data_IF_980212214863
#
_entry.id   IF_980212214863
#
_cell.length_a   1.000
_cell.length_b   1.000
_cell.length_c   1.000
_cell.angle_alpha   90.00
_cell.angle_beta   90.00
_cell.angle_gamma   90.00
#
_symmetry.space_group_name_H-M   'P 1'
#
loop_
_entity.id
_entity.type
_entity.pdbx_description
1 polymer ?
#
# COMPACT_ATOMS: atom_id res chain seq x y z
N UNK A 1 -6.94 26.40 -5.78
CA UNK A 1 -7.31 26.12 -4.09
C UNK A 1 -6.59 25.17 -3.27
N UNK A 2 -5.70 25.57 -2.43
CA UNK A 2 -4.87 24.44 -1.46
C UNK A 2 -6.05 23.85 -0.68
N UNK A 3 -5.91 22.66 -0.63
CA UNK A 3 -6.61 21.74 -0.07
C UNK A 3 -5.58 21.53 1.44
N UNK A 4 -6.18 21.69 2.33
CA UNK A 4 -4.99 21.91 3.22
C UNK A 4 -5.05 20.15 3.66
N UNK A 5 -3.70 19.64 3.01
CA UNK A 5 -3.40 18.53 4.21
C UNK A 5 -3.64 18.62 5.57
N UNK A 6 -4.78 18.40 5.83
CA UNK A 6 -5.13 18.47 7.69
C UNK A 6 -4.52 16.88 7.78
N UNK A 7 -2.91 17.23 8.71
CA UNK A 7 -2.60 16.55 9.06
C UNK A 7 -3.37 16.11 10.58
N UNK A 8 -3.97 14.87 10.61
CA UNK A 8 -5.09 14.05 11.15
C UNK A 8 -3.71 13.49 12.25
N UNK A 9 -3.73 14.08 13.79
CA UNK A 9 -2.72 13.11 14.61
C UNK A 9 -3.25 11.87 14.59
N UNK A 10 -2.68 10.63 14.69
CA UNK A 10 -3.02 9.27 14.87
C UNK A 10 -3.41 9.27 16.37
N UNK A 11 -4.53 8.85 16.54
CA UNK A 11 -5.46 8.47 17.87
C UNK A 11 -5.66 7.05 18.22
N UNK A 12 -4.99 6.74 19.70
CA UNK A 12 -4.72 5.58 20.30
C UNK A 12 -6.12 5.55 20.98
N UNK A 13 -6.20 4.11 20.91
CA UNK A 13 -7.48 3.33 20.91
C UNK A 13 -7.12 2.78 22.76
N UNK A 14 -7.67 2.77 24.03
CA UNK A 14 -7.17 2.02 25.15
C UNK A 14 -8.37 1.36 25.72
N UNK A 15 -7.98 0.05 26.36
CA UNK A 15 -8.60 -0.84 27.14
C UNK A 15 -9.23 -0.41 28.48
N UNK A 16 -9.92 -0.67 29.09
CA UNK A 16 -10.13 -0.08 30.24
C UNK A 16 -9.15 -0.53 31.33
N UNK A 17 -8.33 -1.06 31.25
CA UNK A 17 -6.56 -0.92 32.21
C UNK A 17 -5.87 0.20 31.71
N UNK A 18 -5.96 0.81 30.93
CA UNK A 18 -5.23 2.08 30.37
C UNK A 18 -4.31 1.32 29.13
N UNK A 19 -4.30 0.57 28.73
CA UNK A 19 -3.04 0.02 27.63
C UNK A 19 -3.68 -0.11 26.48
N UNK A 20 -3.05 0.65 25.37
CA UNK A 20 -3.48 1.08 23.79
C UNK A 20 -3.61 -0.52 23.30
N UNK A 21 -4.45 -0.36 22.77
CA UNK A 21 -4.91 -1.66 21.95
C UNK A 21 -5.13 -1.68 19.95
N UNK A 22 -5.13 -0.27 20.05
CA UNK A 22 -5.23 0.14 19.10
C UNK A 22 -4.79 1.35 18.58
N UNK A 23 -4.80 1.78 16.87
CA UNK A 23 -4.12 3.01 16.46
C UNK A 23 -5.37 3.40 15.11
N UNK A 24 -5.86 4.20 15.62
CA UNK A 24 -6.96 5.11 14.23
C UNK A 24 -5.66 6.31 13.28
N UNK A 25 -5.57 6.03 12.47
CA UNK A 25 -4.65 6.89 11.24
C UNK A 25 -5.73 7.55 10.50
N UNK A 26 -5.02 8.46 9.64
CA UNK A 26 -5.54 9.01 8.42
C UNK A 26 -6.01 7.97 7.27
N UNK A 27 -6.96 8.68 6.13
CA UNK A 27 -6.40 7.32 4.98
C UNK A 27 -5.10 7.63 4.28
N UNK A 28 -4.75 8.72 4.35
CA UNK A 28 -3.42 9.25 3.60
C UNK A 28 -1.95 8.16 4.20
N UNK A 29 -2.27 8.82 5.75
CA UNK A 29 -0.87 7.89 6.48
C UNK A 29 -1.07 6.51 6.21
N UNK A 30 -2.32 5.83 6.51
CA UNK A 30 -2.98 4.31 6.18
C UNK A 30 -2.09 3.77 4.51
N UNK A 31 -2.37 4.78 3.29
CA UNK A 31 -2.31 4.56 2.53
C UNK A 31 -0.41 4.23 2.23
N UNK A 32 0.45 5.66 2.67
CA UNK A 32 1.79 5.42 2.87
C UNK A 32 2.48 4.50 3.76
N UNK A 33 1.94 4.37 4.68
CA UNK A 33 2.34 2.87 5.40
C UNK A 33 2.43 1.70 4.94
N UNK A 34 1.35 1.79 3.80
CA UNK A 34 0.91 0.28 3.17
C UNK A 34 1.86 0.35 2.19
N UNK A 35 2.10 1.57 1.35
CA UNK A 35 3.34 1.82 0.12
C UNK A 35 4.58 1.47 0.88
N UNK A 36 5.06 1.54 2.21
CA UNK A 36 6.12 1.57 2.97
C UNK A 36 6.26 -0.24 3.23
N UNK A 37 5.42 -0.45 3.08
CA UNK A 37 5.48 -1.95 3.66
C UNK A 37 5.36 -2.94 2.39
N UNK A 38 4.75 -2.68 1.19
CA UNK A 38 4.88 -3.16 -0.24
C UNK A 38 6.53 -2.73 -0.25
N UNK A 39 7.25 -1.83 0.11
CA UNK A 39 8.78 -1.78 -0.80
C UNK A 39 9.22 -2.74 0.13
N UNK A 40 9.13 -2.76 1.32
CA UNK A 40 10.60 -3.25 2.35
C UNK A 40 9.68 -4.37 3.03
N UNK A 41 8.92 -4.84 3.36
CA UNK A 41 8.49 -6.13 3.65
C UNK A 41 8.48 -7.45 2.65
N UNK A 42 8.88 -8.63 3.35
CA UNK A 42 8.70 -9.76 2.56
C UNK A 42 7.29 -10.91 2.56
N UNK A 43 6.65 -10.46 1.49
CA UNK A 43 5.86 -10.98 0.71
C UNK A 43 4.54 -12.30 1.90
N UNK A 44 6.15 -13.23 1.49
CA UNK A 44 5.67 -14.84 2.69
C UNK A 44 5.28 -14.59 3.62
N UNK A 45 5.76 -13.73 4.60
CA UNK A 45 5.91 -13.31 5.71
C UNK A 45 4.27 -12.55 6.27
N UNK A 46 4.02 -11.91 5.49
CA UNK A 46 3.00 -10.49 5.82
C UNK A 46 1.80 -11.21 6.35
N UNK A 47 1.33 -10.55 7.33
CA UNK A 47 -0.30 -11.16 7.50
C UNK A 47 -1.21 -10.99 6.46
N UNK A 48 -2.36 -12.12 6.26
CA UNK A 48 -2.93 -12.04 4.81
C UNK A 48 -3.92 -10.71 4.66
N UNK A 49 -4.65 -10.12 5.49
CA UNK A 49 -5.05 -9.22 5.71
C UNK A 49 -4.60 -7.89 5.22
N UNK A 50 -2.83 -7.53 5.14
CA UNK A 50 -2.37 -6.70 4.43
C UNK A 50 -1.99 -7.07 3.35
N UNK A 51 -1.85 -8.29 3.17
CA UNK A 51 -1.47 -8.75 1.61
C UNK A 51 -2.63 -8.25 0.70
N UNK A 52 -3.83 -8.55 1.20
CA UNK A 52 -4.86 -8.23 0.59
C UNK A 52 -5.07 -6.15 0.49
N UNK A 53 -4.95 -5.52 1.70
CA UNK A 53 -4.42 -4.57 1.45
C UNK A 53 -3.79 -3.87 0.47
N UNK A 54 -2.71 -4.10 0.69
CA UNK A 54 -1.47 -4.04 -0.86
C UNK A 54 -2.01 -3.73 -2.12
N UNK A 55 -2.48 -5.52 -2.17
CA UNK A 55 -3.42 -5.76 -3.64
C UNK A 55 -3.91 -4.51 -3.78
N UNK A 56 -5.17 -4.65 -3.11
CA UNK A 56 -6.22 -3.61 -3.03
C UNK A 56 -5.38 -2.10 -3.42
N UNK A 57 -4.37 -1.43 -2.93
CA UNK A 57 -3.83 -0.15 -3.09
C UNK A 57 -3.13 -0.12 -4.61
N UNK A 58 -2.52 -1.23 -4.65
CA UNK A 58 -1.53 -1.41 -5.87
C UNK A 58 -2.91 -1.38 -7.15
N UNK A 59 -3.59 -2.20 -6.84
CA UNK A 59 -4.72 -2.17 -8.14
C UNK A 59 -5.57 -1.00 -8.50
N UNK A 60 -5.48 -0.36 -6.80
CA UNK A 60 -6.16 1.16 -7.90
C UNK A 60 -4.80 1.93 -8.14
N UNK A 61 -4.02 2.24 -7.95
CA UNK A 61 -2.88 2.72 -8.20
C UNK A 61 -2.52 2.30 -9.95
N UNK A 62 -2.56 1.43 -10.53
CA UNK A 62 -2.57 0.60 -11.41
C UNK A 62 -3.09 0.99 -12.33
N UNK A 63 -4.67 1.66 -12.39
CA UNK A 63 -5.90 2.37 -12.09
C UNK A 63 -5.96 3.62 -12.75
N UNK A 64 -5.44 4.13 -11.77
CA UNK A 64 -5.18 5.47 -12.00
C UNK A 64 -3.99 6.08 -12.78
N UNK A 65 -3.09 5.06 -13.10
CA UNK A 65 -1.44 5.59 -13.90
C UNK A 65 -2.11 5.82 -15.35
N UNK A 66 -1.83 6.96 -15.37
CA UNK A 66 -1.61 7.81 -17.40
C UNK A 66 -0.84 6.57 -17.94
N UNK A 67 -1.66 5.85 -18.62
CA UNK A 67 -1.05 5.33 -19.89
C UNK A 67 -1.89 3.61 -20.58
N UNK A 68 -1.88 3.50 -21.80
CA UNK A 68 -2.09 2.00 -22.14
C UNK A 68 -2.21 0.61 -21.59
N UNK A 69 -2.55 -0.04 -20.85
CA UNK A 69 -2.37 -1.56 -20.17
C UNK A 69 -1.84 -1.91 -21.49
N UNK A 70 -0.60 -2.74 -21.23
CA UNK A 70 0.21 -3.47 -21.53
C UNK A 70 0.10 -4.87 -21.85
N UNK A 71 -0.22 -5.78 -22.62
CA UNK A 71 -0.16 -7.90 -22.27
C UNK A 71 1.49 -7.46 -21.83
N UNK A 72 1.18 -8.60 -20.40
CA UNK A 72 2.29 -9.16 -19.86
C UNK A 72 3.35 -9.85 -20.70
N UNK A 73 3.04 -10.26 -21.63
CA UNK A 73 3.58 -11.20 -22.75
C UNK A 73 4.50 -10.36 -23.55
N UNK A 74 3.79 -9.09 -23.73
CA UNK A 74 4.56 -8.17 -24.56
C UNK A 74 6.05 -6.87 -23.54
N UNK A 75 5.73 -6.94 -22.71
CA UNK A 75 6.51 -6.65 -21.34
C UNK A 75 7.85 -7.71 -21.62
N UNK A 76 7.25 -8.55 -21.05
CA UNK A 76 8.43 -10.11 -20.67
C UNK A 76 9.04 -10.45 -21.77
N UNK A 77 8.64 -10.10 -23.06
CA UNK A 77 9.63 -10.19 -24.48
C UNK A 77 10.76 -10.80 -24.18
N UNK A 78 11.67 -11.55 -23.93
CA UNK A 78 13.14 -11.43 -24.17
C UNK A 78 14.26 -11.51 -23.31
N UNK A 79 14.05 -11.92 -22.03
CA UNK A 79 15.40 -12.41 -21.60
C UNK A 79 16.62 -12.99 -22.74
N UNK A 80 17.42 -12.27 -22.80
CA UNK A 80 18.47 -12.78 -23.98
C UNK A 80 18.65 -13.63 -24.94
N UNK A 81 18.79 -13.72 -25.93
CA UNK A 81 19.83 -14.99 -26.58
C UNK A 81 21.05 -15.11 -26.31
N UNK A 82 21.55 -15.69 -25.64
CA UNK A 82 22.64 -16.20 -24.88
C UNK A 82 22.90 -16.47 -26.03
N UNK A 83 23.89 -16.04 -27.03
CA UNK A 83 24.57 -16.99 -28.19
C UNK A 83 26.27 -17.35 -27.84
#
# INVERSE_FOLDING_TARGET
MSEKESLHPPRFVRNEQGEIIDVIVSYDDYRQFLRTLAAHADWETLPPYLQDAIDHLLAEEAKAEPGSSQPIRAVLGKPGKTA
#
